data_IF_609690128499
#
_entry.id   IF_609690128499
#
_cell.length_a   1.000
_cell.length_b   1.000
_cell.length_c   1.000
_cell.angle_alpha   90.00
_cell.angle_beta   90.00
_cell.angle_gamma   90.00
#
_symmetry.space_group_name_H-M   'P 1'
#
loop_
_entity.id
_entity.type
_entity.pdbx_description
1 polymer ?
#
# COMPACT_ATOMS: atom_id res chain seq x y z
N UNK A 1 -2.96 6.09 3.06
CA UNK A 1 -3.40 5.86 1.60
C UNK A 1 -5.24 5.79 1.81
N UNK A 2 -6.19 6.46 1.29
CA UNK A 2 -7.37 5.81 1.33
C UNK A 2 -8.06 5.92 -0.21
N UNK A 3 -8.82 4.53 -0.66
CA UNK A 3 -9.67 4.09 -1.65
C UNK A 3 -10.59 5.02 -1.86
N UNK A 4 -11.44 5.55 -3.34
CA UNK A 4 -12.69 6.21 -3.23
C UNK A 4 -13.19 5.61 -4.40
N UNK A 5 -14.24 4.99 -4.57
CA UNK A 5 -14.80 4.74 -6.04
C UNK A 5 -15.09 6.24 -7.00
N UNK A 6 -15.42 7.43 -6.33
CA UNK A 6 -15.44 8.31 -6.62
C UNK A 6 -15.25 9.88 -6.25
N UNK A 7 -14.80 10.57 -6.74
CA UNK A 7 -14.24 12.01 -6.30
C UNK A 7 -14.81 12.50 -5.28
N UNK A 8 -16.41 12.41 -5.39
CA UNK A 8 -16.94 12.90 -4.64
C UNK A 8 -17.08 12.79 -3.03
N UNK A 9 -16.44 11.86 -2.74
CA UNK A 9 -15.60 11.18 -1.26
C UNK A 9 -14.95 11.94 -1.12
N UNK A 10 -14.21 12.69 -1.70
CA UNK A 10 -12.80 13.12 -1.36
C UNK A 10 -12.58 14.10 -0.15
N UNK A 11 -13.98 14.90 0.42
CA UNK A 11 -14.12 15.60 1.12
C UNK A 11 -14.56 14.44 2.80
N UNK A 12 -15.26 13.69 2.56
CA UNK A 12 -15.39 12.60 3.62
C UNK A 12 -13.93 11.71 3.73
N UNK A 13 -13.08 11.47 2.96
CA UNK A 13 -11.91 10.83 3.44
C UNK A 13 -10.82 11.85 3.81
N UNK A 14 -11.02 13.36 3.23
CA UNK A 14 -9.89 14.07 3.88
C UNK A 14 -10.73 14.79 5.52
N UNK A 15 -11.61 14.85 6.18
CA UNK A 15 -12.10 14.76 7.50
C UNK A 15 -11.76 13.86 7.80
N UNK A 16 -11.44 12.24 7.77
CA UNK A 16 -11.05 11.37 8.54
C UNK A 16 -9.96 11.36 8.64
N UNK A 17 -8.63 11.39 7.38
CA UNK A 17 -7.23 11.54 7.50
C UNK A 17 -6.78 12.93 8.08
N UNK A 18 -7.28 13.85 8.43
CA UNK A 18 -7.20 15.39 9.24
C UNK A 18 -7.37 14.85 10.74
N UNK A 19 -8.45 14.21 10.45
CA UNK A 19 -8.93 13.74 12.39
C UNK A 19 -7.78 13.21 12.60
N UNK A 20 -7.23 12.06 11.90
CA UNK A 20 -6.38 10.37 11.93
C UNK A 20 -4.94 11.52 12.42
N UNK A 21 -4.59 12.10 11.47
CA UNK A 21 -3.44 12.44 11.28
C UNK A 21 -2.79 13.93 12.39
N UNK A 22 -4.13 14.81 12.98
CA UNK A 22 -4.04 15.54 13.87
C UNK A 22 -4.21 15.14 15.07
N UNK A 23 -4.96 13.56 15.33
CA UNK A 23 -5.19 12.85 16.96
C UNK A 23 -3.05 12.25 17.01
N UNK A 24 -2.55 11.37 15.90
CA UNK A 24 -1.38 11.35 15.98
C UNK A 24 -0.16 11.68 16.16
N UNK A 25 0.04 13.15 16.00
CA UNK A 25 0.83 14.77 15.68
C UNK A 25 0.53 15.46 16.86
N UNK A 26 -0.49 15.76 17.70
CA UNK A 26 -1.21 16.30 17.82
C UNK A 26 -0.88 18.09 17.82
N UNK A 27 -0.96 18.11 16.19
CA UNK A 27 -0.69 19.22 15.58
C UNK A 27 -2.10 19.42 14.75
N UNK A 28 -2.39 20.50 14.55
CA UNK A 28 -3.79 21.30 13.39
C UNK A 28 -2.76 21.12 12.41
N UNK A 29 -3.37 20.98 11.27
CA UNK A 29 -2.98 21.09 9.92
C UNK A 29 -3.82 22.50 9.62
N UNK A 30 -2.31 23.41 9.15
CA UNK A 30 -2.60 24.67 9.41
C UNK A 30 -3.04 24.98 7.53
N UNK A 31 -2.43 24.19 6.90
CA UNK A 31 -2.54 24.63 4.88
C UNK A 31 -2.85 23.78 4.44
N UNK A 32 -3.84 23.11 3.39
CA UNK A 32 -4.01 22.25 2.11
C UNK A 32 -3.34 22.66 1.46
N UNK A 33 -2.76 22.19 0.63
CA UNK A 33 -2.07 22.36 -1.00
C UNK A 33 -2.57 21.50 -1.80
N UNK A 34 -3.52 21.84 -2.97
CA UNK A 34 -4.07 21.17 -4.11
C UNK A 34 -4.26 21.84 -5.32
N UNK A 35 -4.24 21.08 -6.29
CA UNK A 35 -4.26 21.31 -7.02
C UNK A 35 -5.75 22.18 -7.76
N UNK A 36 -6.36 22.31 -8.67
CA UNK A 36 -7.31 23.35 -9.08
C UNK A 36 -8.66 22.53 -9.48
N UNK A 37 -8.58 21.00 -8.90
CA UNK A 37 -9.64 19.90 -8.81
C UNK A 37 -10.92 20.65 -8.63
N UNK A 38 -11.99 20.26 -9.45
CA UNK A 38 -13.47 20.81 -8.66
C UNK A 38 -13.43 19.92 -7.65
N UNK A 39 -13.24 18.83 -6.97
CA UNK A 39 -13.53 17.97 -6.24
C UNK A 39 -12.99 19.14 -4.63
N UNK A 40 -12.09 20.19 -4.50
CA UNK A 40 -11.94 20.88 -3.63
C UNK A 40 -12.12 22.32 -3.64
N UNK A 41 -13.48 22.18 -4.56
CA UNK A 41 -13.68 23.74 -4.51
C UNK A 41 -15.34 24.09 -4.10
N UNK A 42 -16.03 22.14 -3.54
CA UNK A 42 -17.01 22.28 -3.34
C UNK A 42 -17.56 23.03 -2.13
N UNK A 43 -18.90 23.69 -1.68
CA UNK A 43 -18.94 24.98 -0.99
C UNK A 43 -18.45 23.68 0.53
N UNK A 44 -18.84 22.48 0.80
CA UNK A 44 -19.04 22.03 2.09
C UNK A 44 -16.91 21.56 2.10
N UNK A 45 -16.45 21.97 1.16
CA UNK A 45 -14.77 21.85 1.30
C UNK A 45 -14.35 23.61 2.29
N UNK A 46 -15.19 24.47 1.26
CA UNK A 46 -14.86 25.78 1.85
C UNK A 46 -15.82 26.34 3.01
N UNK A 47 -16.96 25.83 3.34
CA UNK A 47 -17.26 25.88 4.90
C UNK A 47 -16.55 25.20 6.10
N UNK A 48 -15.79 24.01 5.03
CA UNK A 48 -14.98 23.74 6.42
C UNK A 48 -13.64 24.23 6.77
N UNK A 49 -13.00 24.79 5.64
CA UNK A 49 -11.52 25.32 5.59
C UNK A 49 -12.01 26.64 6.35
N UNK A 50 -13.16 27.39 6.18
CA UNK A 50 -13.65 28.59 7.06
C UNK A 50 -13.83 28.02 8.63
N UNK A 51 -14.56 26.94 8.74
CA UNK A 51 -14.75 26.50 10.36
C UNK A 51 -13.22 25.94 11.00
N UNK A 52 -12.30 25.33 10.25
CA UNK A 52 -10.97 24.93 11.04
C UNK A 52 -9.90 26.12 10.24
N UNK A 53 -10.42 27.00 10.08
CA UNK A 53 -9.52 27.95 9.51
C UNK A 53 -8.55 27.50 9.04
N UNK A 54 -8.22 26.61 8.04
CA UNK A 54 -7.34 25.94 7.05
C UNK A 54 -6.80 26.73 5.81
N UNK A 55 -5.75 27.36 5.69
CA UNK A 55 -5.36 28.29 4.50
C UNK A 55 -5.31 27.10 3.32
N UNK A 56 -5.92 27.91 2.36
CA UNK A 56 -6.13 27.09 1.05
C UNK A 56 -5.01 27.57 0.36
N UNK A 57 -4.50 26.68 -0.63
CA UNK A 57 -3.23 26.97 -1.45
C UNK A 57 -3.50 26.08 -2.96
N UNK A 58 -3.92 26.77 -3.78
CA UNK A 58 -3.98 25.74 -5.06
C UNK A 58 -2.95 26.41 -5.97
N UNK A 59 -2.54 25.07 -7.05
CA UNK A 59 -1.46 25.29 -7.69
C UNK A 59 -1.58 26.46 -8.88
N UNK A 60 -1.08 26.91 -9.14
CA UNK A 60 -1.30 27.62 -10.53
C UNK A 60 -1.43 27.29 -12.00
N UNK A 61 -2.39 27.60 -12.59
CA UNK A 61 -3.04 26.56 -13.64
C UNK A 61 -2.03 26.33 -14.50
N UNK A 62 -1.68 25.34 -15.63
CA UNK A 62 -0.67 24.46 -16.19
C UNK A 62 0.90 24.76 -15.91
N UNK A 63 0.57 24.85 -14.30
CA UNK A 63 2.45 24.83 -13.55
C UNK A 63 2.41 23.35 -13.27
N UNK A 64 2.34 21.92 -13.63
CA UNK A 64 2.77 20.80 -12.97
C UNK A 64 3.73 20.70 -12.01
N UNK A 65 4.75 21.45 -12.15
CA UNK A 65 6.00 21.49 -11.11
C UNK A 65 5.37 21.36 -9.97
N UNK A 66 4.46 22.41 -9.75
CA UNK A 66 4.20 22.76 -8.15
C UNK A 66 3.23 21.01 -7.64
N UNK A 67 2.58 20.72 -7.95
CA UNK A 67 2.27 19.37 -7.60
C UNK A 67 3.28 18.11 -8.25
N UNK A 68 4.56 18.04 -8.53
CA UNK A 68 5.52 17.22 -8.92
C UNK A 68 6.03 16.25 -7.89
N UNK A 69 5.76 16.45 -6.65
CA UNK A 69 6.01 15.52 -5.32
C UNK A 69 5.06 14.38 -5.25
N UNK A 70 3.47 14.58 -5.52
CA UNK A 70 2.49 13.80 -5.92
C UNK A 70 2.62 13.27 -6.88
N UNK A 71 2.70 13.84 -7.77
CA UNK A 71 2.49 13.13 -8.86
C UNK A 71 3.73 12.11 -9.14
N UNK A 72 4.93 12.21 -8.35
CA UNK A 72 6.09 11.46 -8.82
C UNK A 72 5.80 10.74 -7.20
N UNK A 73 5.32 10.76 -6.21
CA UNK A 73 4.79 9.51 -5.58
C UNK A 73 4.09 8.41 -6.29
N UNK A 74 2.59 9.16 -6.71
CA UNK A 74 1.44 8.46 -7.38
C UNK A 74 2.11 7.01 -8.06
N UNK A 75 2.91 7.75 -9.18
CA UNK A 75 3.82 6.79 -10.07
C UNK A 75 5.06 6.20 -9.55
N UNK A 76 5.59 6.49 -8.69
CA UNK A 76 6.38 5.40 -7.92
C UNK A 76 5.35 4.35 -7.51
N UNK A 77 4.65 4.57 -6.63
CA UNK A 77 3.53 3.92 -5.72
C UNK A 77 2.87 2.58 -6.75
N UNK A 78 2.48 3.44 -7.95
CA UNK A 78 1.76 2.50 -9.03
C UNK A 78 2.55 1.51 -10.00
N UNK A 79 4.02 2.22 -10.18
CA UNK A 79 4.73 1.19 -10.60
C UNK A 79 5.56 0.42 -9.80
N UNK A 80 5.67 0.47 -8.97
CA UNK A 80 5.80 -0.83 -7.66
C UNK A 80 4.40 -1.27 -7.30
N UNK A 81 3.79 -1.26 -7.53
CA UNK A 81 2.43 -2.06 -7.08
C UNK A 81 1.81 -2.75 -8.40
N UNK A 82 2.45 -2.52 -9.73
CA UNK A 82 2.47 -2.79 -11.06
C UNK A 82 3.13 -3.82 -11.12
N UNK A 83 4.81 -3.79 -10.27
CA UNK A 83 5.46 -5.11 -10.31
C UNK A 83 5.41 -6.12 -9.25
N UNK A 84 4.82 -6.04 -7.98
CA UNK A 84 4.64 -6.13 -7.20
C UNK A 84 3.38 -7.51 -7.78
N UNK A 85 2.01 -7.16 -8.72
CA UNK A 85 1.13 -8.02 -9.30
C UNK A 85 1.77 -8.93 -10.49
N UNK A 86 2.51 -7.83 -10.81
CA UNK A 86 3.42 -8.94 -12.18
C UNK A 86 4.43 -10.40 -11.36
N UNK A 87 4.89 -9.94 -10.98
CA UNK A 87 6.01 -10.69 -10.18
C UNK A 87 5.00 -11.59 -9.04
N UNK A 88 3.81 -11.91 -8.85
CA UNK A 88 3.12 -12.56 -8.02
C UNK A 88 1.97 -13.63 -9.29
N UNK A 89 2.19 -13.69 -10.48
CA UNK A 89 1.23 -13.64 -11.47
C UNK A 89 -0.22 -13.36 -11.01
N UNK A 90 -0.73 -12.51 -10.24
CA UNK A 90 -1.89 -11.73 -9.51
C UNK A 90 -2.60 -11.52 -10.76
N UNK A 91 -3.86 -11.37 -11.53
CA UNK A 91 -4.67 -10.38 -12.17
C UNK A 91 -5.14 -9.35 -11.70
N UNK A 92 -5.28 -8.40 -12.59
CA UNK A 92 -5.68 -7.02 -12.49
C UNK A 92 -6.55 -6.13 -10.65
N UNK A 93 -7.83 -7.31 -10.36
CA UNK A 93 -8.52 -7.28 -9.44
C UNK A 93 -7.34 -6.79 -8.14
N UNK A 94 -6.61 -7.53 -7.87
CA UNK A 94 -5.65 -7.02 -6.64
C UNK A 94 -5.00 -5.99 -6.83
N UNK A 95 -5.02 -5.12 -7.86
CA UNK A 95 -4.70 -3.99 -7.53
C UNK A 95 -4.29 -2.99 -6.42
N UNK A 96 -5.80 -2.86 -5.65
CA UNK A 96 -5.82 -2.07 -4.44
C UNK A 96 -4.47 -2.56 -3.57
N UNK A 97 -4.63 -3.78 -2.98
CA UNK A 97 -3.93 -4.90 -2.18
C UNK A 97 -2.68 -4.56 -2.34
N UNK A 98 -1.90 -4.76 -4.15
CA UNK A 98 -0.83 -4.47 -4.04
C UNK A 98 -0.27 -3.02 -3.38
N UNK A 99 -1.13 -1.90 -4.23
CA UNK A 99 -0.93 -0.54 -3.95
C UNK A 99 -1.04 -0.30 -2.41
N UNK A 100 -1.46 -0.56 -1.49
CA UNK A 100 -1.66 -1.10 -0.23
C UNK A 100 0.06 -1.37 0.15
N UNK A 101 0.28 -2.33 -0.24
CA UNK A 101 1.71 -2.91 -0.12
C UNK A 101 2.56 -2.54 -0.68
N UNK A 102 2.76 -1.54 -1.30
CA UNK A 102 3.41 -0.52 -2.23
C UNK A 102 3.81 0.78 -1.03
N UNK A 103 2.09 1.14 -0.96
CA UNK A 103 2.57 2.11 0.39
C UNK A 103 3.32 1.99 1.41
N UNK A 104 2.75 0.62 2.09
CA UNK A 104 3.17 0.64 3.27
C UNK A 104 4.49 0.40 3.17
N UNK A 105 5.24 -0.66 1.95
CA UNK A 105 7.00 -0.57 1.83
C UNK A 105 7.90 0.78 1.75
N UNK A 106 7.16 1.46 1.19
CA UNK A 106 7.31 3.07 0.99
C UNK A 106 7.67 3.55 2.08
N UNK A 107 6.70 3.41 2.95
CA UNK A 107 7.27 4.33 4.45
C UNK A 107 7.64 3.96 5.40
N UNK A 108 8.56 2.10 5.29
CA UNK A 108 9.36 1.46 5.56
C UNK A 108 11.12 0.99 5.22
N UNK A 109 10.55 2.28 3.63
CA UNK A 109 12.08 2.25 3.26
C UNK A 109 12.67 3.53 3.71
N UNK A 110 13.92 3.69 3.63
CA UNK A 110 15.17 4.57 3.48
C UNK A 110 14.33 6.04 2.88
N UNK A 111 14.96 7.01 2.83
CA UNK A 111 14.72 8.05 1.62
C UNK A 111 15.47 9.01 1.99
N UNK A 112 16.25 9.54 0.57
CA UNK A 112 16.97 10.29 0.13
C UNK A 112 16.74 11.69 0.85
N UNK A 113 15.08 11.95 0.45
CA UNK A 113 14.70 13.42 1.06
C UNK A 113 14.26 13.65 2.53
N UNK A 114 14.96 12.29 3.07
CA UNK A 114 14.80 12.01 4.31
C UNK A 114 16.17 11.69 5.38
N UNK A 115 17.41 12.74 4.60
CA UNK A 115 18.81 12.15 4.67
C UNK A 115 19.06 10.31 5.04
N UNK A 116 18.39 9.59 4.29
CA UNK A 116 17.99 8.26 4.22
C UNK A 116 17.67 7.34 5.69
N UNK A 117 16.76 8.37 6.41
CA UNK A 117 15.90 7.49 7.39
C UNK A 117 14.62 7.51 6.76
N UNK A 118 13.87 6.87 8.04
CA UNK A 118 12.56 5.68 7.37
C UNK A 118 11.86 6.34 7.63
N UNK A 119 10.35 6.77 7.04
CA UNK A 119 9.28 7.68 7.03
C UNK A 119 8.55 7.25 8.03
N UNK A 120 8.19 6.50 8.39
CA UNK A 120 7.44 5.55 9.83
C UNK A 120 8.63 5.56 11.24
N UNK A 121 9.92 5.73 10.85
CA UNK A 121 10.44 6.01 12.30
C UNK A 121 10.55 7.63 12.61
N UNK A 122 10.93 8.40 11.40
CA UNK A 122 10.67 9.93 11.38
C UNK A 122 9.11 10.14 11.92
N UNK A 123 7.92 9.60 11.59
CA UNK A 123 6.64 9.98 12.12
C UNK A 123 6.41 9.32 13.45
N UNK A 124 6.67 8.09 13.88
CA UNK A 124 6.41 7.44 15.19
C UNK A 124 7.37 7.45 16.43
N UNK A 125 8.36 7.60 16.17
CA UNK A 125 9.27 7.94 16.93
C UNK A 125 10.14 6.41 17.03
N UNK A 126 9.83 5.49 16.75
CA UNK A 126 10.08 4.05 17.10
C UNK A 126 10.60 3.51 16.13
N UNK A 127 11.65 2.37 16.52
CA UNK A 127 12.41 1.72 15.59
C UNK A 127 11.37 0.84 14.37
N UNK A 128 11.68 0.33 13.25
CA UNK A 128 10.60 0.02 12.00
C UNK A 128 11.38 -1.99 12.23
N UNK A 129 9.86 -2.47 13.11
CA UNK A 129 10.39 -4.23 12.99
C UNK A 129 9.67 -4.69 11.54
N UNK A 130 10.97 -5.33 10.63
CA UNK A 130 11.06 -5.75 9.82
C UNK A 130 11.01 -7.44 9.37
N UNK A 131 10.65 -8.00 10.76
CA UNK A 131 10.58 -9.22 11.10
C UNK A 131 9.68 -10.01 10.76
N UNK A 132 8.43 -9.01 10.40
CA UNK A 132 7.28 -9.35 9.84
C UNK A 132 6.88 -8.66 8.63
N UNK A 133 8.12 -8.49 7.73
CA UNK A 133 7.67 -8.25 6.59
C UNK A 133 7.44 -9.93 5.65
N UNK A 134 6.89 -9.83 4.44
CA UNK A 134 6.58 -11.20 3.78
C UNK A 134 6.19 -10.86 2.34
N UNK A 135 6.82 -11.63 1.39
CA UNK A 135 7.34 -10.99 0.00
C UNK A 135 5.47 -11.46 -0.74
N UNK A 136 4.64 -10.29 -1.39
CA UNK A 136 3.51 -10.04 -1.83
C UNK A 136 3.35 -11.05 -2.78
N UNK A 137 2.26 -11.97 -2.61
CA UNK A 137 1.51 -12.52 -3.56
C UNK A 137 2.38 -14.03 -3.41
N UNK A 138 3.17 -14.32 -2.32
CA UNK A 138 3.44 -15.71 -1.74
C UNK A 138 2.61 -16.44 -1.45
N UNK A 139 2.90 -18.28 -1.46
CA UNK A 139 2.18 -19.04 -0.78
C UNK A 139 1.90 -18.90 0.68
N UNK A 140 1.05 -18.89 1.25
CA UNK A 140 0.55 -18.95 3.04
C UNK A 140 -0.09 -19.98 3.34
N UNK A 141 0.23 -20.41 4.27
CA UNK A 141 -0.46 -21.81 4.75
C UNK A 141 -1.31 -20.73 6.01
N UNK A 142 -2.63 -20.95 5.90
CA UNK A 142 -3.22 -20.29 7.27
C UNK A 142 -3.43 -21.48 7.84
N UNK A 143 -3.95 -21.80 9.33
CA UNK A 143 -4.32 -22.52 10.50
C UNK A 143 -5.12 -22.47 10.44
N UNK A 144 -6.65 -23.78 10.26
CA UNK A 144 -7.56 -24.13 10.77
C UNK A 144 -8.04 -24.48 11.96
N UNK A 145 -8.74 -24.07 12.68
CA UNK A 145 -9.10 -23.80 14.05
C UNK A 145 -9.64 -25.36 14.45
N UNK A 146 -9.33 -26.23 15.11
CA UNK A 146 -10.24 -27.20 15.48
C UNK A 146 -11.58 -27.45 15.23
N UNK A 147 -11.78 -26.69 16.11
CA UNK A 147 -13.40 -26.33 15.73
C UNK A 147 -14.47 -26.14 14.76
N UNK A 148 -13.25 -25.68 13.65
CA UNK A 148 -13.85 -25.42 12.14
C UNK A 148 -13.54 -26.74 10.94
N UNK A 149 -13.04 -27.95 11.74
CA UNK A 149 -12.28 -29.18 11.16
C UNK A 149 -12.94 -30.52 11.53
N UNK A 150 -12.90 -31.36 11.41
CA UNK A 150 -12.98 -32.95 11.64
C UNK A 150 -11.64 -33.28 12.25
N UNK A 151 -11.29 -34.99 12.92
CA UNK A 151 -10.16 -34.76 13.48
C UNK A 151 -9.00 -35.70 12.02
N UNK A 152 -9.92 -35.35 10.86
CA UNK A 152 -8.57 -36.55 9.57
C UNK A 152 -9.04 -34.85 8.95
N UNK A 153 -9.23 -34.27 9.15
CA UNK A 153 -9.52 -32.77 7.91
C UNK A 153 -8.01 -32.34 7.94
N UNK A 154 -7.68 -31.81 6.73
CA UNK A 154 -6.38 -30.59 6.42
C UNK A 154 -6.51 -29.37 8.07
N UNK A 155 -5.01 -29.46 8.61
CA UNK A 155 -4.67 -28.53 9.39
C UNK A 155 -4.37 -27.26 8.91
N UNK A 156 -4.53 -27.06 8.01
CA UNK A 156 -3.83 -25.76 7.21
C UNK A 156 -4.66 -25.34 5.82
N UNK A 157 -4.69 -24.65 5.48
CA UNK A 157 -5.39 -24.09 3.85
C UNK A 157 -4.53 -23.21 3.33
N UNK A 158 -4.09 -23.64 2.18
CA UNK A 158 -3.32 -22.99 1.23
C UNK A 158 -4.05 -21.70 0.89
N UNK A 159 -3.46 -20.68 0.99
CA UNK A 159 -3.51 -18.75 0.61
C UNK A 159 -2.64 -17.99 -0.23
N UNK A 160 -2.73 -17.28 -0.53
CA UNK A 160 -1.95 -15.82 -1.49
C UNK A 160 -1.86 -14.84 -0.61
N UNK A 161 -1.11 -14.64 0.33
CA UNK A 161 -0.83 -13.10 0.90
C UNK A 161 -0.78 -12.03 -0.26
N UNK A 162 -1.55 -11.12 0.30
CA UNK A 162 -1.97 -9.81 -0.25
C UNK A 162 -1.42 -8.65 0.68
N UNK A 163 -1.10 -8.62 2.27
CA UNK A 163 -0.94 -7.73 2.81
C UNK A 163 -1.27 -8.07 4.67
N UNK A 164 -1.34 -6.68 4.71
CA UNK A 164 -1.61 -6.64 6.36
C UNK A 164 -3.18 -5.65 6.63
N UNK A 165 -3.57 -6.32 7.50
CA UNK A 165 -4.84 -5.90 7.83
C UNK A 165 -4.55 -4.72 9.00
N UNK A 166 -4.92 -3.67 8.71
CA UNK A 166 -5.05 -2.10 9.31
C UNK A 166 -5.76 -2.15 10.82
N UNK A 167 -6.61 -2.80 10.73
CA UNK A 167 -7.63 -2.56 11.91
C UNK A 167 -7.17 -3.91 13.10
N UNK A 168 -6.81 -4.97 12.69
CA UNK A 168 -6.47 -6.02 13.05
C UNK A 168 -4.97 -6.27 13.02
N UNK A 169 -4.42 -7.04 14.18
CA UNK A 169 -3.09 -7.61 14.04
C UNK A 169 -3.30 -9.06 13.42
N UNK A 170 -3.45 -9.03 12.10
CA UNK A 170 -3.40 -10.35 11.10
C UNK A 170 -3.46 -10.11 9.46
N UNK A 171 -2.78 -11.17 9.05
CA UNK A 171 -2.69 -11.00 7.51
C UNK A 171 -3.52 -11.19 6.56
N UNK A 172 -3.83 -10.38 5.62
CA UNK A 172 -4.82 -10.77 4.54
C UNK A 172 -4.38 -11.59 3.63
N UNK A 173 -5.25 -12.59 3.18
CA UNK A 173 -4.73 -13.95 2.36
C UNK A 173 -5.72 -13.90 1.28
N UNK A 174 -5.34 -14.34 0.70
CA UNK A 174 -6.61 -14.46 -0.72
C UNK A 174 -6.65 -15.93 -0.63
N UNK A 175 -8.01 -16.56 -0.62
CA UNK A 175 -8.17 -18.10 -0.48
C UNK A 175 -8.59 -18.53 -2.24
N UNK A 176 -8.09 -19.45 -3.03
CA UNK A 176 -8.30 -19.20 -4.70
C UNK A 176 -9.63 -20.48 -4.55
N UNK A 177 -9.69 -20.99 -3.72
CA UNK A 177 -10.53 -22.31 -3.70
C UNK A 177 -11.95 -21.58 -3.55
N UNK A 178 -12.17 -21.17 -2.72
CA UNK A 178 -13.52 -19.95 -1.84
C UNK A 178 -13.33 -18.55 -2.74
N UNK A 179 -12.47 -18.34 -3.44
CA UNK A 179 -12.52 -16.76 -4.08
C UNK A 179 -13.12 -15.69 -3.14
N UNK A 180 -12.42 -16.28 -1.59
CA UNK A 180 -12.62 -14.92 -0.74
C UNK A 180 -11.30 -14.69 -0.05
N UNK A 181 -11.31 -13.27 0.31
CA UNK A 181 -10.70 -12.76 1.14
C UNK A 181 -10.57 -13.29 2.80
N UNK A 182 -9.49 -14.06 3.45
CA UNK A 182 -9.64 -13.91 4.81
C UNK A 182 -8.78 -13.27 5.80
N UNK A 183 -8.66 -13.30 6.73
CA UNK A 183 -7.50 -12.58 7.85
C UNK A 183 -7.54 -13.73 8.89
N UNK A 184 -6.16 -13.89 9.06
CA UNK A 184 -5.26 -14.69 9.89
C UNK A 184 -3.92 -14.45 10.89
N UNK A 185 -4.34 -14.89 11.46
CA UNK A 185 -2.69 -14.31 12.41
C UNK A 185 -1.76 -15.43 12.27
N UNK A 186 -2.28 -16.93 12.54
CA UNK A 186 -1.36 -18.32 12.48
C UNK A 186 -1.09 -18.45 11.38
N UNK A 187 -0.05 -18.00 10.53
CA UNK A 187 0.12 -18.27 9.02
C UNK A 187 1.62 -18.65 8.97
N UNK A 188 2.01 -19.62 8.17
CA UNK A 188 3.30 -20.33 7.81
C UNK A 188 3.46 -19.95 6.54
N UNK A 189 4.22 -18.94 5.67
CA UNK A 189 4.72 -18.12 4.34
C UNK A 189 5.72 -19.26 4.03
N UNK A 190 5.42 -19.66 2.78
CA UNK A 190 6.17 -20.19 1.32
C UNK A 190 6.92 -18.87 0.72
N UNK A 191 8.08 -18.46 0.70
CA UNK A 191 8.95 -17.38 0.36
C UNK A 191 9.82 -18.31 -1.09
N UNK A 192 9.78 -19.22 -1.32
CA UNK A 192 10.89 -19.97 -1.75
C UNK A 192 10.62 -19.57 -3.60
N UNK A 193 9.53 -19.81 -3.92
CA UNK A 193 8.75 -20.10 -5.04
C UNK A 193 9.23 -18.79 -5.89
N UNK A 194 8.72 -17.59 -4.69
CA UNK A 194 8.72 -16.34 -5.28
C UNK A 194 10.26 -15.69 -5.75
N UNK A 195 11.22 -16.42 -4.28
CA UNK A 195 12.64 -16.13 -5.08
C UNK A 195 13.24 -16.89 -6.40
N UNK A 196 12.80 -17.78 -6.80
CA UNK A 196 13.24 -18.69 -7.99
C UNK A 196 12.66 -18.36 -8.73
N UNK A 197 11.57 -17.75 -9.43
CA UNK A 197 11.11 -16.51 -10.48
C UNK A 197 12.08 -15.61 -10.97
N UNK A 198 12.47 -15.03 -9.70
CA UNK A 198 13.04 -13.65 -9.58
C UNK A 198 14.54 -14.14 -9.95
N UNK A 199 15.21 -15.41 -10.31
CA UNK A 199 16.61 -16.23 -10.61
C UNK A 199 16.38 -16.41 -11.78
N UNK A 200 15.53 -17.09 -11.95
CA UNK A 200 15.23 -17.65 -13.51
C UNK A 200 14.99 -16.02 -14.46
N UNK A 201 14.29 -15.35 -14.35
CA UNK A 201 13.84 -14.39 -15.18
C UNK A 201 15.66 -13.56 -15.18
N UNK A 202 16.31 -13.61 -13.83
CA UNK A 202 17.43 -12.73 -13.91
C UNK A 202 18.85 -13.09 -14.96
N UNK A 203 19.04 -14.65 -15.05
CA UNK A 203 19.30 -15.29 -16.19
C UNK A 203 19.09 -15.05 -17.60
N UNK A 204 17.64 -15.28 -17.88
CA UNK A 204 17.62 -15.15 -19.31
C UNK A 204 17.86 -14.12 -19.72
N UNK A 205 17.67 -12.28 -19.15
CA UNK A 205 17.58 -11.45 -19.33
C UNK A 205 19.95 -11.29 -19.44
N UNK A 206 20.42 -11.85 -18.96
CA UNK A 206 21.94 -11.84 -18.96
C UNK A 206 22.08 -12.62 -20.18
N UNK A 207 21.39 -13.86 -20.57
CA UNK A 207 21.80 -14.43 -21.52
C UNK A 207 21.01 -13.47 -23.21
N UNK A 208 19.96 -12.86 -22.97
CA UNK A 208 19.97 -11.88 -23.85
C UNK A 208 20.91 -11.04 -24.40
N UNK A 209 21.28 -10.05 -23.55
CA UNK A 209 21.74 -9.15 -23.23
C UNK A 209 23.51 -9.53 -24.00
N UNK A 210 23.61 -10.72 -23.77
CA UNK A 210 24.86 -11.49 -24.50
C UNK A 210 25.17 -11.73 -25.56
N UNK A 211 23.72 -12.89 -26.14
CA UNK A 211 23.75 -12.75 -27.75
C UNK A 211 23.30 -11.61 -28.72
N UNK A 212 23.09 -10.55 -28.04
CA UNK A 212 23.11 -9.18 -29.05
C UNK A 212 23.94 -8.11 -28.96
N UNK A 213 25.60 -8.73 -28.73
CA UNK A 213 26.63 -7.96 -28.72
C UNK A 213 27.52 -8.91 -29.66
N UNK A 214 27.12 -9.68 -30.63
CA UNK A 214 27.72 -10.77 -31.66
C UNK A 214 27.54 -9.82 -33.30
#
# INVERSE_FOLDING_TARGET
>A
MYFMRHKSETFDKFKVWKTEVENQTGRKIKCLRSDNGTEYKDSKFLEFYEQYRIKRHFTVRKTPQQNGLAERMNRSLAERARCFRLNAGLPKIFWVDALSMACFLINRSPRTTLDGKVAEEVWTGNEVDYSGLRVFGCPAYMHISGDERSKLDPKSKQCIFLGFEKRVKGYKLWDPLTRKVVISRDVIFDEKPMLEITQEEKKQTQTDCSNNNK
#
